data_IF_268936698927
#
_entry.id   IF_268936698927
#
_cell.length_a   1.000
_cell.length_b   1.000
_cell.length_c   1.000
_cell.angle_alpha   90.00
_cell.angle_beta   90.00
_cell.angle_gamma   90.00
#
_symmetry.space_group_name_H-M   'P 1'
#
loop_
_entity.id
_entity.type
_entity.pdbx_description
1 polymer ?
#
# COMPACT_ATOMS: atom_id res chain seq x y z
N UNK A 1 3.63 2.68 -35.90
CA UNK A 1 2.86 2.47 -35.44
C UNK A 1 3.27 2.59 -33.52
N UNK A 2 2.87 2.93 -32.65
CA UNK A 2 3.20 3.03 -31.23
C UNK A 2 2.60 1.92 -30.85
N UNK A 3 2.85 0.85 -30.15
CA UNK A 3 2.59 -0.02 -29.24
C UNK A 3 2.16 0.77 -28.12
N UNK A 4 1.19 0.71 -27.06
CA UNK A 4 1.20 1.19 -26.13
C UNK A 4 0.87 0.16 -25.05
N UNK A 5 1.73 0.38 -24.02
CA UNK A 5 2.69 -0.85 -23.13
C UNK A 5 0.93 -0.74 -22.20
N UNK A 6 0.45 -1.77 -21.95
CA UNK A 6 -0.74 -1.91 -20.82
C UNK A 6 -0.52 -2.05 -19.86
N UNK A 7 -0.69 -1.19 -18.77
CA UNK A 7 0.15 -0.74 -17.77
C UNK A 7 -1.02 -1.67 -16.50
N UNK A 8 -0.86 -2.79 -15.37
CA UNK A 8 -1.67 -3.19 -14.76
C UNK A 8 -1.96 -2.35 -13.60
N UNK A 9 -2.96 -2.42 -13.07
CA UNK A 9 -3.39 -1.10 -11.73
C UNK A 9 -4.08 -2.10 -11.11
N UNK A 10 -4.24 -1.76 -9.43
CA UNK A 10 -4.31 -2.06 -8.36
C UNK A 10 -5.10 -1.35 -7.36
N UNK A 11 -5.90 -1.58 -6.80
CA UNK A 11 -7.36 -0.40 -5.90
C UNK A 11 -6.47 -1.48 -4.48
N UNK A 12 -5.74 0.26 -3.62
CA UNK A 12 -5.37 0.19 -2.21
C UNK A 12 -5.85 1.29 -2.15
N UNK A 13 -6.46 1.37 -0.58
CA UNK A 13 -6.26 2.10 0.23
C UNK A 13 -5.57 3.18 0.66
N UNK A 14 -4.40 2.63 0.90
CA UNK A 14 -2.91 2.77 1.13
C UNK A 14 -1.74 2.53 0.33
N UNK A 15 -0.92 3.15 -0.46
CA UNK A 15 0.17 2.66 -1.13
C UNK A 15 1.33 3.37 -0.24
N UNK A 16 2.46 2.18 0.00
CA UNK A 16 3.44 2.89 0.93
C UNK A 16 4.97 2.29 -0.05
N UNK A 17 5.53 3.69 -0.53
CA UNK A 17 7.00 3.32 -1.88
C UNK A 17 8.18 3.25 -0.97
N UNK A 18 8.80 2.31 -0.86
CA UNK A 18 9.92 1.82 0.06
C UNK A 18 9.41 0.73 1.04
N UNK A 19 10.27 -0.11 1.16
CA UNK A 19 9.95 -1.90 2.34
C UNK A 19 11.34 -1.17 3.68
N UNK A 20 11.63 0.00 3.77
CA UNK A 20 12.92 0.31 5.15
C UNK A 20 12.48 0.52 5.68
N UNK A 21 12.91 0.59 6.93
CA UNK A 21 11.93 0.70 8.30
C UNK A 21 11.25 2.07 8.65
N UNK A 22 11.15 2.70 7.75
CA UNK A 22 10.08 3.58 8.13
C UNK A 22 8.91 3.34 7.11
N UNK A 23 9.02 2.43 6.10
CA UNK A 23 7.67 2.12 5.70
C UNK A 23 7.43 1.20 6.03
N UNK A 24 7.87 0.00 6.46
CA UNK A 24 7.30 -1.27 7.63
C UNK A 24 6.65 -0.16 8.85
N UNK A 25 7.51 0.47 9.27
CA UNK A 25 6.63 0.85 10.69
C UNK A 25 5.62 1.66 10.27
N UNK A 26 5.34 2.66 9.00
CA UNK A 26 4.31 2.92 8.73
C UNK A 26 2.96 2.04 8.38
N UNK A 27 3.07 1.21 7.61
CA UNK A 27 2.06 -0.63 7.26
C UNK A 27 1.93 -0.71 8.67
N UNK A 28 3.01 -1.00 9.54
CA UNK A 28 2.63 -2.22 10.92
C UNK A 28 1.82 -1.11 11.86
N UNK A 29 1.88 0.29 11.88
CA UNK A 29 1.49 1.43 12.86
C UNK A 29 -0.41 1.68 12.25
N UNK A 30 -0.51 1.47 10.70
CA UNK A 30 -1.34 1.54 10.12
C UNK A 30 -2.65 0.48 10.72
N UNK A 31 -2.15 -1.56 10.12
CA UNK A 31 -2.76 -2.51 10.54
C UNK A 31 -2.74 -2.29 11.99
N UNK A 32 -2.73 -1.50 13.00
CA UNK A 32 -2.79 -1.77 14.44
C UNK A 32 -4.11 -0.46 14.71
N UNK A 33 -4.06 0.41 13.82
CA UNK A 33 -5.30 1.59 13.78
C UNK A 33 -6.42 1.15 13.36
N UNK A 34 -6.36 0.06 12.40
CA UNK A 34 -7.22 -0.22 11.30
C UNK A 34 -7.88 -1.49 12.10
N UNK A 35 -7.27 -1.92 13.02
CA UNK A 35 -7.79 -3.17 14.34
C UNK A 35 -8.03 -2.22 15.30
N UNK A 36 -8.02 -1.00 15.71
CA UNK A 36 -8.39 -0.59 16.84
C UNK A 36 -9.80 0.13 16.36
N UNK A 37 -9.58 0.52 15.37
CA UNK A 37 -10.89 1.34 14.80
C UNK A 37 -12.13 0.41 14.32
N UNK A 38 -11.79 -0.69 14.11
CA UNK A 38 -12.35 -1.62 13.78
C UNK A 38 -12.95 -1.08 12.20
N UNK A 39 -12.14 -0.81 11.43
CA UNK A 39 -11.89 -0.50 10.07
C UNK A 39 -10.99 -0.97 9.19
N UNK A 40 -11.21 -2.02 8.00
CA UNK A 40 -10.60 -2.91 7.37
C UNK A 40 -9.68 -1.50 6.75
N UNK A 41 -8.17 -1.85 6.54
CA UNK A 41 -7.58 -1.03 5.18
C UNK A 41 -6.96 -1.66 4.28
N UNK A 42 -6.82 -1.98 3.55
CA UNK A 42 -5.99 -2.25 2.15
C UNK A 42 -4.85 -1.53 1.91
N UNK A 43 -3.74 -1.90 2.76
CA UNK A 43 -2.46 -1.48 2.86
C UNK A 43 -1.47 -2.00 1.69
N UNK A 44 -0.54 -1.70 1.01
CA UNK A 44 0.11 -2.55 -0.10
C UNK A 44 1.63 -1.02 0.08
N UNK A 45 3.01 -2.14 0.58
CA UNK A 45 4.30 -1.69 0.38
C UNK A 45 4.74 -2.62 -0.86
N UNK A 46 5.22 -1.30 -1.68
CA UNK A 46 6.22 -1.60 -2.88
C UNK A 46 7.21 -1.19 -2.75
N UNK A 47 8.64 -1.96 -2.96
CA UNK A 47 10.05 -1.21 -3.12
C UNK A 47 10.56 -1.12 -4.27
#
# INVERSE_FOLDING_TARGET
MSEQVERESMEFDVVIVGGGPSGLAAACRLAQLSKADNCELSVVVVE
#
